data_IF_902665216658
#
_entry.id   IF_902665216658
#
_cell.length_a   1.000
_cell.length_b   1.000
_cell.length_c   1.000
_cell.angle_alpha   90.00
_cell.angle_beta   90.00
_cell.angle_gamma   90.00
#
_symmetry.space_group_name_H-M   'P 1'
#
loop_
_entity.id
_entity.type
_entity.pdbx_description
1 polymer ?
#
# COMPACT_ATOMS: atom_id res chain seq x y z
N UNK A 1 -40.19 5.79 14.78
CA UNK A 1 -39.11 5.97 13.80
C UNK A 1 -37.76 6.27 13.50
N UNK A 2 -37.37 6.02 14.97
CA UNK A 2 -35.52 6.14 15.08
C UNK A 2 -34.72 4.49 14.55
N UNK A 3 -35.31 3.37 14.42
CA UNK A 3 -34.95 1.85 13.88
C UNK A 3 -34.30 2.22 12.31
N UNK A 4 -35.61 2.46 11.40
CA UNK A 4 -35.71 2.38 9.98
C UNK A 4 -34.50 3.22 9.50
N UNK A 5 -34.13 4.25 9.85
CA UNK A 5 -32.92 5.76 9.58
C UNK A 5 -31.49 4.82 10.03
N UNK A 6 -31.71 4.24 11.45
CA UNK A 6 -30.16 3.54 11.41
C UNK A 6 -29.55 2.79 10.45
N UNK A 7 -30.50 1.50 10.67
CA UNK A 7 -30.47 0.21 9.35
C UNK A 7 -30.14 1.23 7.75
N UNK A 8 -30.72 1.77 7.32
CA UNK A 8 -30.93 2.53 6.16
C UNK A 8 -29.12 3.05 6.15
N UNK A 9 -28.73 3.58 7.31
CA UNK A 9 -27.11 4.28 7.57
C UNK A 9 -25.98 3.22 7.17
N UNK A 10 -26.59 1.98 8.14
CA UNK A 10 -25.44 0.81 8.67
C UNK A 10 -25.16 0.38 6.90
N UNK A 11 -26.40 0.25 5.99
CA UNK A 11 -26.20 -0.58 4.95
C UNK A 11 -25.73 0.21 3.45
N UNK A 12 -25.86 1.97 3.66
CA UNK A 12 -25.24 2.77 2.92
C UNK A 12 -23.42 2.41 3.15
N UNK A 13 -23.23 2.75 4.73
CA UNK A 13 -21.97 2.56 5.00
C UNK A 13 -21.26 1.17 4.27
N UNK A 14 -21.85 -0.22 4.73
CA UNK A 14 -21.02 -1.29 3.95
C UNK A 14 -21.38 -1.67 2.58
N UNK A 15 -21.98 -1.08 2.10
CA UNK A 15 -22.59 -0.73 0.41
C UNK A 15 -20.58 0.37 -0.05
N UNK A 16 -20.37 1.44 0.60
CA UNK A 16 -19.39 2.11 0.32
C UNK A 16 -18.43 2.26 0.45
N UNK A 17 -17.87 1.36 1.51
CA UNK A 17 -17.02 0.15 2.05
C UNK A 17 -16.29 -0.63 1.27
N UNK A 18 -17.62 -1.31 0.47
CA UNK A 18 -17.50 -2.53 -0.50
C UNK A 18 -17.05 -1.93 -1.76
N UNK A 19 -17.75 -1.09 -2.03
CA UNK A 19 -17.54 -0.25 -3.56
C UNK A 19 -15.86 0.41 -3.59
N UNK A 20 -15.53 0.85 -2.34
CA UNK A 20 -14.10 1.15 -1.91
C UNK A 20 -13.16 0.13 -1.78
N UNK A 21 -13.39 -0.80 -1.28
CA UNK A 21 -12.26 -2.31 -1.20
C UNK A 21 -12.15 -3.05 -2.85
N UNK A 22 -13.18 -2.39 -3.77
CA UNK A 22 -13.82 -3.27 -5.15
C UNK A 22 -12.65 -2.30 -5.91
N UNK A 23 -12.63 -0.97 -5.70
CA UNK A 23 -11.44 -0.42 -6.23
C UNK A 23 -10.07 0.14 -5.72
N UNK A 24 -9.90 -0.71 -4.97
CA UNK A 24 -8.00 -0.85 -4.26
C UNK A 24 -7.42 -1.66 -5.57
N UNK A 25 -6.31 -1.06 -6.11
CA UNK A 25 -5.28 -1.65 -6.25
C UNK A 25 -4.28 -2.44 -5.54
N UNK A 26 -3.48 -3.22 -5.77
CA UNK A 26 -2.34 -3.81 -4.94
C UNK A 26 -1.42 -3.54 -6.04
N UNK A 27 -0.35 -2.06 -5.18
CA UNK A 27 1.24 -2.46 -5.85
C UNK A 27 2.45 -3.00 -5.15
N UNK A 28 3.20 -3.17 -5.66
CA UNK A 28 4.64 -3.88 -4.80
C UNK A 28 5.79 -2.59 -5.33
N UNK A 29 6.66 -2.00 -4.11
CA UNK A 29 8.02 -1.09 -4.55
C UNK A 29 9.02 -2.30 -4.00
N UNK A 30 10.09 -2.08 -4.37
CA UNK A 30 11.51 -2.71 -3.96
C UNK A 30 12.61 -2.00 -3.13
N UNK A 31 12.90 -2.56 -1.99
CA UNK A 31 14.34 -1.55 -1.06
C UNK A 31 14.98 -2.69 -1.43
N UNK A 32 16.51 -2.49 -1.08
CA UNK A 32 17.05 -2.91 -0.64
C UNK A 32 17.41 -2.54 0.87
N UNK A 33 18.38 -2.85 2.10
CA UNK A 33 18.21 -2.32 3.37
C UNK A 33 18.86 -1.11 3.23
N UNK A 34 19.77 -0.96 2.29
CA UNK A 34 20.41 0.64 2.26
C UNK A 34 18.59 1.68 1.67
N UNK A 35 18.61 1.42 0.85
CA UNK A 35 17.15 2.29 0.19
C UNK A 35 16.10 2.28 1.04
N UNK A 36 15.74 1.22 2.07
CA UNK A 36 14.74 1.10 3.02
C UNK A 36 15.21 2.38 4.12
N UNK A 37 16.36 2.16 4.67
CA UNK A 37 16.87 2.95 5.39
C UNK A 37 17.08 3.95 5.07
N UNK A 38 17.49 5.09 3.66
CA UNK A 38 17.24 6.32 3.26
C UNK A 38 15.57 6.35 3.45
N UNK A 39 14.91 6.01 2.69
CA UNK A 39 13.33 6.10 3.06
C UNK A 39 12.95 6.46 4.69
N UNK A 40 13.54 5.13 5.24
CA UNK A 40 12.97 5.31 6.85
C UNK A 40 13.28 7.21 7.25
N UNK A 41 14.60 7.75 7.35
CA UNK A 41 15.68 8.50 8.07
C UNK A 41 14.71 9.82 7.27
N UNK A 42 14.35 9.71 5.49
CA UNK A 42 13.69 10.83 5.24
C UNK A 42 12.25 10.83 6.03
N UNK A 43 11.78 10.32 5.86
CA UNK A 43 10.14 10.11 6.71
C UNK A 43 10.59 10.38 8.33
N UNK A 44 11.35 9.54 9.07
CA UNK A 44 11.59 10.60 10.62
C UNK A 44 12.05 11.74 10.91
N UNK A 45 13.35 11.90 9.73
CA UNK A 45 13.93 13.79 9.98
C UNK A 45 12.55 14.76 9.10
N UNK A 46 11.30 14.57 8.99
CA UNK A 46 10.02 15.26 8.37
C UNK A 46 8.96 15.07 9.43
N UNK A 47 9.05 14.16 10.22
CA UNK A 47 8.30 13.67 11.23
C UNK A 47 6.83 13.27 9.95
N UNK A 48 7.09 12.82 9.29
CA UNK A 48 5.81 11.86 8.35
C UNK A 48 5.71 10.89 8.60
N UNK A 49 4.21 10.46 8.85
CA UNK A 49 4.06 9.01 9.53
C UNK A 49 3.58 8.21 8.45
N UNK A 50 3.41 8.93 7.26
CA UNK A 50 2.62 8.34 5.91
C UNK A 50 3.96 7.63 5.09
N UNK A 51 3.15 7.10 3.79
CA UNK A 51 4.38 6.36 2.67
C UNK A 51 4.84 7.50 1.83
N UNK A 52 6.46 6.64 1.21
CA UNK A 52 6.39 8.22 0.24
C UNK A 52 7.48 7.13 -0.42
N UNK A 53 7.68 7.15 -1.83
CA UNK A 53 8.44 6.42 -2.70
C UNK A 53 8.83 7.10 -4.01
N UNK A 54 9.84 7.21 -4.18
CA UNK A 54 10.92 7.60 -5.21
C UNK A 54 10.93 6.61 -6.11
N UNK A 55 11.00 6.81 -7.42
CA UNK A 55 10.77 5.71 -8.30
C UNK A 55 11.29 6.46 -9.76
N UNK A 56 12.20 5.89 -10.85
CA UNK A 56 12.99 5.98 -11.53
C UNK A 56 11.80 5.95 -13.23
N UNK A 57 10.50 5.49 -12.60
CA UNK A 57 9.59 5.38 -13.99
C UNK A 57 7.83 5.83 -12.77
N UNK A 58 7.32 6.12 -13.84
CA UNK A 58 5.92 6.40 -13.15
C UNK A 58 5.24 4.97 -12.64
N UNK A 59 4.70 4.88 -11.80
CA UNK A 59 3.56 3.43 -11.85
C UNK A 59 3.02 3.58 -12.32
N UNK A 60 3.00 1.64 -12.87
CA UNK A 60 2.95 0.62 -14.29
C UNK A 60 1.54 1.60 -14.59
N UNK A 61 1.11 1.64 -16.08
CA UNK A 61 0.17 1.64 -16.38
C UNK A 61 -1.05 0.94 -16.55
N UNK A 62 -0.91 -0.36 -16.41
CA UNK A 62 -1.84 -1.49 -15.66
C UNK A 62 -2.69 -0.63 -14.23
N UNK A 63 -2.04 -0.08 -13.62
CA UNK A 63 -2.92 0.95 -12.59
C UNK A 63 -3.65 1.93 -13.13
N UNK A 64 -4.85 2.21 -13.10
CA UNK A 64 -5.36 3.82 -13.87
C UNK A 64 -4.72 5.13 -12.59
N UNK A 65 -4.20 6.16 -13.29
CA UNK A 65 -4.15 7.45 -12.40
C UNK A 65 -5.28 7.16 -11.69
N UNK A 66 -4.95 7.97 -10.58
CA UNK A 66 -6.16 8.39 -9.11
C UNK A 66 -6.79 7.13 -9.15
N UNK A 67 -6.13 6.12 -9.02
CA UNK A 67 -7.06 4.91 -8.71
C UNK A 67 -6.27 4.82 -6.61
N UNK A 68 -6.78 4.65 -6.04
CA UNK A 68 -6.50 4.25 -4.61
C UNK A 68 -5.69 2.96 -4.09
N UNK A 69 -4.40 2.88 -3.88
CA UNK A 69 -3.30 1.66 -3.97
C UNK A 69 -2.96 1.74 -2.57
N UNK A 70 -2.24 0.39 -2.77
CA UNK A 70 -1.90 -0.43 -1.53
C UNK A 70 -0.98 -0.72 -2.03
N UNK A 71 0.18 -0.31 -1.41
CA UNK A 71 2.14 -0.53 -2.18
C UNK A 71 2.37 -1.25 -0.66
N UNK A 72 2.73 -2.33 -1.21
CA UNK A 72 3.77 -3.39 -0.63
C UNK A 72 5.12 -3.16 -0.93
N UNK A 73 5.97 -2.53 0.92
CA UNK A 73 7.07 -2.89 0.68
C UNK A 73 8.25 -3.93 0.83
N UNK A 74 8.49 -4.62 -0.57
CA UNK A 74 9.33 -5.07 -0.51
C UNK A 74 11.41 -5.20 -0.12
N UNK A 75 11.16 -5.56 1.41
CA UNK A 75 12.81 -5.28 1.07
C UNK A 75 13.32 -6.85 0.50
N UNK A 76 14.38 -6.20 -0.60
CA UNK A 76 14.58 -7.70 -1.45
C UNK A 76 15.98 -8.51 -0.71
N UNK A 77 16.95 -7.49 0.15
CA UNK A 77 17.73 -8.01 0.33
C UNK A 77 17.40 -9.15 1.69
N UNK A 78 16.35 -8.80 2.33
CA UNK A 78 15.90 -9.50 3.77
C UNK A 78 14.62 -10.78 3.25
N UNK A 79 14.51 -10.56 1.95
CA UNK A 79 13.42 -11.01 1.68
C UNK A 79 11.80 -11.08 2.21
N UNK A 80 11.83 -9.57 3.03
CA UNK A 80 10.76 -10.02 3.64
C UNK A 80 9.93 -8.20 3.58
N UNK A 81 8.48 -7.87 3.69
CA UNK A 81 7.54 -6.95 3.75
C UNK A 81 8.29 -6.21 4.65
N UNK A 82 8.46 -5.10 5.04
CA UNK A 82 9.03 -3.92 6.00
C UNK A 82 7.28 -3.12 6.43
N UNK A 83 6.33 -3.08 5.50
CA UNK A 83 5.50 -2.48 5.93
C UNK A 83 4.91 -2.10 4.38
N UNK A 84 3.31 -1.42 4.23
CA UNK A 84 2.65 -0.99 3.36
C UNK A 84 2.47 0.42 3.42
N UNK A 85 2.29 0.80 2.24
CA UNK A 85 1.81 2.26 2.00
C UNK A 85 0.01 2.46 1.51
N UNK A 86 -0.42 3.28 1.60
CA UNK A 86 -1.56 3.46 1.10
C UNK A 86 -1.60 5.37 0.61
N UNK A 87 -2.11 5.60 -1.16
CA UNK A 87 -1.83 6.12 -1.85
C UNK A 87 -2.83 6.27 -2.99
N UNK A 88 -3.01 7.46 -3.61
CA UNK A 88 -3.82 7.56 -4.75
C UNK A 88 -2.13 7.19 -6.00
N UNK A 89 -2.83 6.52 -7.29
CA UNK A 89 -1.81 6.34 -8.17
C UNK A 89 -1.50 7.88 -8.77
N UNK A 90 -0.82 9.33 -8.24
CA UNK A 90 -0.73 10.69 -8.77
C UNK A 90 0.58 10.84 -8.37
N UNK A 91 1.83 10.97 -9.04
CA UNK A 91 2.44 11.13 -8.19
C UNK A 91 2.99 12.84 -8.02
N UNK A 92 3.30 13.61 -7.28
CA UNK A 92 3.96 14.88 -6.43
C UNK A 92 4.29 15.63 -7.87
N UNK A 93 3.24 16.80 -7.81
CA UNK A 93 3.97 17.69 -8.69
C UNK A 93 5.24 18.49 -8.55
N UNK A 94 5.61 18.80 -7.35
CA UNK A 94 7.13 18.36 -6.69
C UNK A 94 7.83 17.08 -6.63
N UNK A 95 8.92 17.29 -7.89
CA UNK A 95 9.65 16.28 -7.40
C UNK A 95 10.85 16.76 -6.67
N UNK A 96 11.31 17.84 -6.52
CA UNK A 96 12.47 17.98 -5.66
C UNK A 96 12.71 17.58 -4.58
N UNK A 97 12.03 16.26 -3.97
CA UNK A 97 12.01 15.52 -2.90
C UNK A 97 13.30 14.44 -2.71
N UNK A 98 14.41 14.82 -2.39
CA UNK A 98 15.59 14.27 -2.59
C UNK A 98 15.39 12.68 -1.09
N UNK A 99 14.61 12.07 -1.83
CA UNK A 99 14.41 10.66 -0.74
C UNK A 99 15.78 9.99 -0.42
N UNK A 100 15.96 9.51 -1.87
CA UNK A 100 17.19 8.25 -2.27
C UNK A 100 18.75 9.18 -2.70
N UNK A 101 19.91 8.81 -1.99
CA UNK A 101 21.19 9.35 -2.35
C UNK A 101 21.39 9.32 -3.95
N UNK A 102 20.78 8.44 -4.81
CA UNK A 102 20.84 8.31 -6.25
C UNK A 102 19.70 9.27 -6.98
N UNK A 103 19.62 9.90 -7.82
CA UNK A 103 18.97 10.80 -8.24
C UNK A 103 17.85 10.46 -9.21
N UNK A 104 18.54 9.11 -9.80
CA UNK A 104 17.68 8.62 -11.08
C UNK A 104 16.62 7.95 -10.32
N UNK A 105 16.49 7.33 -9.37
CA UNK A 105 15.37 7.02 -8.07
C UNK A 105 14.62 7.77 -7.62
N UNK A 106 14.57 8.86 -8.20
CA UNK A 106 13.63 10.33 -7.24
C UNK A 106 13.08 11.18 -8.63
N UNK A 107 13.04 10.49 -9.46
CA UNK A 107 12.63 10.69 -11.10
C UNK A 107 10.96 11.38 -10.88
N UNK A 108 9.98 10.17 -10.27
CA UNK A 108 9.27 10.43 -9.61
C UNK A 108 8.60 9.92 -8.62
N UNK A 109 8.23 11.03 -7.82
CA UNK A 109 7.69 10.73 -6.40
C UNK A 109 6.16 10.45 -5.78
N UNK A 110 5.83 9.18 -5.27
CA UNK A 110 4.52 9.33 -5.26
C UNK A 110 4.34 9.04 -3.63
N UNK A 111 3.37 9.91 -2.74
CA UNK A 111 3.44 9.65 -1.64
C UNK A 111 1.98 9.67 -1.04
N UNK A 112 1.47 9.21 0.36
CA UNK A 112 0.12 8.83 0.88
C UNK A 112 0.36 9.09 2.46
N UNK A 113 -0.55 9.30 2.66
CA UNK A 113 -0.98 9.98 4.28
C UNK A 113 -0.97 8.61 5.20
N UNK A 114 -1.00 7.72 4.51
CA UNK A 114 -1.41 6.46 5.42
C UNK A 114 -0.05 5.03 5.43
N UNK A 115 0.81 4.64 6.28
CA UNK A 115 1.62 4.14 6.36
C UNK A 115 1.49 2.52 7.16
N UNK A 116 0.92 1.20 7.03
CA UNK A 116 1.26 0.17 7.69
C UNK A 116 2.50 -0.11 8.20
N UNK A 117 3.43 -0.28 9.46
CA UNK A 117 5.13 -0.62 9.70
C UNK A 117 4.37 -2.26 10.05
N UNK A 118 5.03 -3.23 9.53
CA UNK A 118 4.90 -4.44 9.59
C UNK A 118 4.99 -4.73 11.37
N UNK A 119 6.25 -4.10 11.63
CA UNK A 119 6.45 -3.98 13.47
C UNK A 119 4.87 -3.81 13.68
N UNK A 120 4.04 -3.04 13.67
CA UNK A 120 3.15 -2.64 14.46
C UNK A 120 1.47 -3.88 14.35
N UNK A 121 2.02 -4.47 13.37
CA UNK A 121 1.13 -6.00 13.18
C UNK A 121 0.99 -7.15 14.56
N UNK A 122 0.28 -7.18 15.53
CA UNK A 122 0.43 -7.41 16.60
C UNK A 122 -0.43 -8.92 16.40
N UNK A 123 -1.43 -9.17 15.38
CA UNK A 123 -2.71 -10.32 15.60
C UNK A 123 -1.74 -11.48 14.40
N UNK A 124 -1.98 -12.84 15.06
CA UNK A 124 -1.24 -13.76 14.69
C UNK A 124 -2.25 -14.49 13.20
N UNK A 125 -3.55 -13.92 13.04
CA UNK A 125 -3.70 -14.06 11.76
C UNK A 125 -3.06 -13.30 11.00
N UNK A 126 -3.23 -11.63 10.42
CA UNK A 126 -2.27 -10.99 10.01
C UNK A 126 -0.97 -11.29 10.30
N UNK A 127 -0.36 -11.71 10.85
CA UNK A 127 0.89 -11.61 10.44
C UNK A 127 1.27 -13.26 9.91
N UNK A 128 0.46 -14.28 9.63
CA UNK A 128 0.21 -15.04 9.21
C UNK A 128 0.20 -14.74 7.97
N UNK A 129 -0.50 -13.70 7.27
CA UNK A 129 -1.01 -13.39 6.08
C UNK A 129 0.40 -12.62 5.10
N UNK A 130 1.05 -11.57 6.10
CA UNK A 130 2.46 -11.30 5.58
C UNK A 130 3.65 -12.38 5.45
N UNK A 131 3.31 -12.97 6.22
CA UNK A 131 4.10 -14.35 6.51
C UNK A 131 4.26 -15.39 4.64
N UNK A 132 2.51 -15.06 4.59
CA UNK A 132 2.44 -15.84 3.26
C UNK A 132 3.10 -14.89 2.37
N UNK A 133 3.03 -13.56 2.11
CA UNK A 133 2.82 -12.66 1.12
C UNK A 133 4.39 -12.92 1.40
N UNK A 134 5.14 -12.81 2.21
CA UNK A 134 6.61 -13.10 1.95
C UNK A 134 7.27 -14.22 0.87
N UNK A 135 6.64 -15.31 1.04
CA UNK A 135 6.66 -16.14 0.78
C UNK A 135 6.19 -16.22 -1.11
N UNK A 136 5.02 -15.93 -1.67
CA UNK A 136 4.83 -15.24 -2.16
C UNK A 136 5.75 -14.25 -3.12
N UNK A 137 5.88 -13.48 -2.83
CA UNK A 137 6.61 -11.86 -3.80
C UNK A 137 8.11 -12.15 -3.59
N UNK A 138 8.65 -13.45 -2.53
CA UNK A 138 10.09 -13.93 -2.66
C UNK A 138 10.65 -14.64 -3.20
N UNK A 139 10.14 -16.11 -3.32
CA UNK A 139 10.13 -17.11 -3.76
C UNK A 139 9.33 -18.02 -4.58
N UNK A 140 10.20 -18.82 -5.51
CA UNK A 140 9.18 -19.42 -6.69
C UNK A 140 9.23 -18.44 -7.94
N UNK A 141 9.26 -19.47 -8.67
CA UNK A 141 9.19 -19.17 -10.38
C UNK A 141 8.64 -17.34 -10.42
N UNK A 142 7.00 -17.04 -10.02
CA UNK A 142 6.23 -16.50 -9.96
C UNK A 142 6.64 -14.96 -9.46
N UNK A 143 8.24 -15.02 -8.61
CA UNK A 143 8.36 -13.77 -7.44
C UNK A 143 8.59 -12.53 -8.33
N UNK A 144 8.80 -11.58 -7.39
CA UNK A 144 8.13 -9.84 -7.95
C UNK A 144 9.35 -9.27 -7.38
N UNK A 145 10.33 -9.78 -7.39
CA UNK A 145 11.66 -9.42 -7.25
C UNK A 145 12.32 -8.53 -8.22
N UNK A 146 12.27 -8.57 -9.25
CA UNK A 146 13.02 -7.99 -10.33
C UNK A 146 12.47 -7.00 -11.24
N UNK A 147 11.49 -6.67 -10.77
CA UNK A 147 10.07 -5.37 -11.44
C UNK A 147 11.06 -4.17 -11.20
N UNK A 148 10.93 -2.90 -12.09
CA UNK A 148 11.43 -1.96 -11.75
C UNK A 148 10.36 -0.81 -10.99
N UNK A 149 10.59 0.08 -10.26
CA UNK A 149 9.32 0.75 -9.51
C UNK A 149 8.59 0.16 -9.21
N UNK A 150 7.53 1.18 -9.26
CA UNK A 150 5.64 0.23 -8.62
C UNK A 150 4.88 -0.42 -9.20
N UNK A 151 4.89 -1.72 -9.55
CA UNK A 151 4.71 -2.33 -10.50
C UNK A 151 3.08 -3.15 -9.67
N UNK A 152 2.26 -3.35 -10.21
CA UNK A 152 0.99 -3.78 -9.96
C UNK A 152 1.31 -5.40 -9.15
N UNK A 153 0.76 -5.81 -8.55
CA UNK A 153 0.53 -7.16 -7.60
C UNK A 153 0.20 -8.19 -9.27
N UNK A 154 1.13 -9.45 -8.99
CA UNK A 154 0.68 -10.26 -10.17
C UNK A 154 -0.86 -10.60 -9.80
N UNK A 155 -1.40 -10.56 -11.25
CA UNK A 155 -3.30 -11.34 -11.63
C UNK A 155 -3.66 -12.69 -10.79
N UNK A 156 -2.30 -13.75 -10.65
CA UNK A 156 -2.64 -14.91 -10.16
C UNK A 156 -2.79 -14.86 -8.85
N UNK A 157 -2.41 -13.61 -8.31
CA UNK A 157 -2.49 -13.30 -6.39
C UNK A 157 -3.64 -12.73 -6.07
N UNK A 158 -3.78 -11.88 -6.93
CA UNK A 158 -4.96 -11.13 -6.83
C UNK A 158 -6.39 -11.96 -6.56
N UNK A 159 -6.15 -12.82 -8.32
CA UNK A 159 -7.24 -13.60 -9.05
C UNK A 159 -7.00 -15.04 -8.55
N UNK A 160 -6.59 -15.28 -7.26
CA UNK A 160 -5.95 -16.85 -6.82
C UNK A 160 -7.45 -17.69 -6.45
N UNK A 161 -6.78 -19.13 -6.53
CA UNK A 161 -7.94 -20.32 -6.78
C UNK A 161 -8.46 -20.60 -4.96
N UNK A 162 -7.96 -19.69 -4.24
CA UNK A 162 -8.87 -19.77 -3.13
C UNK A 162 -9.50 -18.77 -2.41
N UNK A 163 -10.14 -18.34 -3.46
CA UNK A 163 -11.10 -16.66 -3.76
C UNK A 163 -10.32 -16.06 -2.39
N UNK A 164 -9.38 -15.65 -2.18
CA UNK A 164 -8.96 -15.14 -0.95
C UNK A 164 -8.24 -13.38 -1.31
N UNK A 165 -9.23 -12.79 -0.63
CA UNK A 165 -9.20 -11.12 -1.10
C UNK A 165 -7.97 -10.66 -0.18
N UNK A 166 -6.63 -10.39 -0.87
CA UNK A 166 -6.14 -9.57 -0.03
C UNK A 166 -5.85 -7.91 -0.10
N UNK A 167 -6.72 -7.56 -1.21
CA UNK A 167 -7.05 -6.52 -0.46
C UNK A 167 -8.29 -5.31 0.63
N UNK A 168 -9.09 -6.31 0.60
CA UNK A 168 -9.98 -6.56 1.77
C UNK A 168 -9.30 -6.86 2.94
N UNK A 169 -8.38 -8.19 2.95
CA UNK A 169 -7.74 -8.29 4.55
C UNK A 169 -6.46 -7.32 4.58
N UNK A 170 -5.84 -6.61 3.78
CA UNK A 170 -4.90 -5.87 3.55
C UNK A 170 -5.50 -4.36 4.64
N UNK A 171 -6.61 -4.23 3.88
CA UNK A 171 -7.46 -2.77 4.03
C UNK A 171 -8.14 -2.87 5.72
N UNK A 172 -8.84 -4.02 5.70
CA UNK A 172 -8.83 -4.36 7.42
C UNK A 172 -7.70 -4.32 8.39
N UNK A 173 -5.74 -4.74 8.18
CA UNK A 173 -5.40 -4.56 9.19
C UNK A 173 -4.95 -2.75 9.08
N UNK A 174 -5.34 -1.73 7.51
CA UNK A 174 -5.16 -0.74 7.88
C UNK A 174 -6.27 -0.14 9.14
N UNK A 175 -7.51 -0.18 8.55
CA UNK A 175 -8.56 -0.28 9.95
C UNK A 175 -7.98 -0.34 11.47
N UNK A 176 -7.47 -1.58 11.43
CA UNK A 176 -7.03 -2.20 12.77
C UNK A 176 -5.57 -1.09 13.08
N UNK A 177 -4.81 -1.25 12.46
CA UNK A 177 -3.64 -0.57 12.86
C UNK A 177 -3.31 0.62 12.78
N UNK A 178 -3.73 1.27 11.62
CA UNK A 178 -3.89 2.89 11.48
C UNK A 178 -4.84 3.71 11.26
N UNK A 179 -5.82 3.32 11.93
CA UNK A 179 -6.76 3.93 12.27
C UNK A 179 -7.68 4.32 11.50
N UNK A 180 -7.54 4.18 10.32
CA UNK A 180 -8.00 4.65 9.15
C UNK A 180 -9.73 4.53 8.72
N UNK A 181 -10.69 5.24 8.34
CA UNK A 181 -11.58 4.62 7.66
C UNK A 181 -11.86 4.82 6.03
N UNK A 182 -13.18 4.45 5.30
CA UNK A 182 -13.07 5.01 4.11
C UNK A 182 -13.91 6.32 3.86
N UNK A 183 -14.30 6.72 4.93
CA UNK A 183 -14.92 8.09 4.74
C UNK A 183 -13.75 9.11 5.38
N UNK A 184 -12.96 9.23 5.91
CA UNK A 184 -11.74 9.74 6.21
C UNK A 184 -10.75 10.21 4.76
N UNK A 185 -10.88 9.14 4.00
CA UNK A 185 -10.01 9.28 2.83
C UNK A 185 -10.51 10.65 2.23
N UNK A 186 -11.73 10.07 1.69
CA UNK A 186 -12.80 11.18 0.48
C UNK A 186 -13.04 12.10 1.32
N UNK A 187 -13.50 12.59 2.91
CA UNK A 187 -13.68 13.95 3.76
C UNK A 187 -12.37 15.12 3.33
N UNK A 188 -11.51 14.83 3.21
CA UNK A 188 -10.13 15.64 3.07
C UNK A 188 -9.72 16.21 1.23
N UNK A 189 -10.64 15.92 0.18
CA UNK A 189 -10.54 16.55 -0.95
C UNK A 189 -10.93 18.29 -0.99
N UNK A 190 -10.61 18.98 0.25
CA UNK A 190 -10.72 20.84 0.50
C UNK A 190 -9.68 21.39 -0.22
#
# INVERSE_FOLDING_TARGET
MSSAKAISAVNKNSKQRNRFIASLEIATTRFSDYTFKENRIWREEREYDGCVYGTPLMMTSKIETGRPTLVIEMNNDRNRIEGIGFLFNRPCDDNYRRIYSNPNTNRYIYQGRYRLDRSAVTGDYYKKVLGTLDLLLFKGAGHSKRSIGITRLPAWLMFNTYDYDFGDVIWEMFEKYVKVDVKSIYAKKK
#
